data_IF_186133149793
#
_entry.id   IF_186133149793
#
_cell.length_a   1.000
_cell.length_b   1.000
_cell.length_c   1.000
_cell.angle_alpha   90.00
_cell.angle_beta   90.00
_cell.angle_gamma   90.00
#
_symmetry.space_group_name_H-M   'P 1'
#
loop_
_entity.id
_entity.type
_entity.pdbx_description
1 polymer ?
2 non-polymer ?
3 water ?
#
# COMPACT_ATOMS: atom_id res chain seq x y z
N UNK A 1 -3.89 25.46 -16.18
CA UNK A 1 -4.89 24.36 -16.28
C UNK A 1 -4.48 23.22 -17.22
N UNK A 2 -3.58 23.46 -18.18
CA UNK A 2 -3.17 22.39 -19.10
C UNK A 2 -1.81 21.74 -18.84
N UNK A 3 -0.98 22.39 -18.00
CA UNK A 3 0.36 21.97 -17.80
C UNK A 3 0.52 20.86 -16.76
N UNK A 4 1.61 20.11 -16.89
CA UNK A 4 1.96 19.10 -15.94
C UNK A 4 2.68 19.87 -14.83
N UNK A 5 2.79 19.24 -13.67
CA UNK A 5 3.55 19.80 -12.55
C UNK A 5 4.65 18.80 -12.30
N UNK A 6 5.79 19.28 -11.82
CA UNK A 6 6.90 18.41 -11.49
C UNK A 6 7.47 18.78 -10.11
N UNK A 7 8.05 17.76 -9.48
CA UNK A 7 8.87 17.89 -8.27
C UNK A 7 10.27 17.39 -8.62
N UNK A 8 11.30 18.11 -8.20
CA UNK A 8 12.69 17.65 -8.25
C UNK A 8 12.97 17.36 -6.78
N UNK A 9 13.33 16.11 -6.50
CA UNK A 9 13.49 15.64 -5.15
C UNK A 9 14.90 15.15 -4.94
N UNK A 10 15.54 15.70 -3.89
CA UNK A 10 16.89 15.35 -3.49
C UNK A 10 16.84 14.24 -2.42
N UNK A 11 17.50 13.11 -2.67
CA UNK A 11 17.51 11.98 -1.75
C UNK A 11 18.69 11.06 -2.04
N UNK A 12 19.05 10.25 -1.05
CA UNK A 12 20.13 9.27 -1.20
C UNK A 12 19.39 7.92 -1.31
N UNK A 13 19.45 7.26 -2.46
CA UNK A 13 18.81 5.96 -2.60
C UNK A 13 19.31 4.93 -1.57
N UNK A 14 18.52 3.91 -1.34
CA UNK A 14 18.89 2.85 -0.40
C UNK A 14 20.19 2.22 -0.87
N UNK A 15 21.12 2.04 0.06
CA UNK A 15 22.43 1.42 -0.21
C UNK A 15 23.56 2.31 -0.72
N UNK A 16 23.30 3.61 -0.84
CA UNK A 16 24.33 4.55 -1.24
C UNK A 16 24.36 5.80 -0.33
N UNK A 17 25.54 6.38 -0.27
CA UNK A 17 25.85 7.57 0.52
C UNK A 17 25.62 8.85 -0.28
N UNK A 18 25.56 8.71 -1.59
CA UNK A 18 25.50 9.88 -2.48
C UNK A 18 24.06 10.31 -2.79
N UNK A 19 23.79 11.61 -2.67
CA UNK A 19 22.44 12.05 -3.00
C UNK A 19 22.34 12.27 -4.52
N UNK A 20 21.11 12.18 -5.01
CA UNK A 20 20.78 12.42 -6.42
C UNK A 20 19.55 13.29 -6.40
N UNK A 21 19.16 13.83 -7.56
CA UNK A 21 17.93 14.59 -7.68
C UNK A 21 17.11 13.84 -8.74
N UNK A 22 15.93 13.41 -8.35
CA UNK A 22 15.05 12.66 -9.25
C UNK A 22 13.80 13.50 -9.46
N UNK A 23 13.30 13.51 -10.69
CA UNK A 23 12.10 14.25 -11.03
C UNK A 23 10.84 13.38 -11.04
N UNK A 24 9.76 13.88 -10.46
CA UNK A 24 8.46 13.23 -10.52
C UNK A 24 7.56 14.21 -11.29
N UNK A 25 7.01 13.77 -12.42
CA UNK A 25 6.08 14.60 -13.21
C UNK A 25 4.68 14.06 -12.98
N UNK A 26 3.73 14.99 -12.81
CA UNK A 26 2.34 14.64 -12.64
C UNK A 26 1.41 15.31 -13.66
N UNK A 27 0.35 14.56 -14.01
CA UNK A 27 -0.81 14.99 -14.78
C UNK A 27 -1.85 15.34 -13.72
N UNK A 28 -2.46 16.52 -13.78
CA UNK A 28 -3.48 16.87 -12.78
C UNK A 28 -4.85 16.84 -13.41
N UNK A 29 -5.85 16.63 -12.57
CA UNK A 29 -7.23 16.55 -13.01
C UNK A 29 -7.97 17.83 -12.69
N UNK A 30 -7.49 18.94 -13.25
CA UNK A 30 -8.09 20.25 -13.02
C UNK A 30 -9.55 20.33 -13.42
N UNK A 31 -9.97 19.55 -14.40
CA UNK A 31 -11.37 19.57 -14.81
C UNK A 31 -12.28 18.90 -13.78
N UNK A 32 -11.79 17.80 -13.21
CA UNK A 32 -12.52 17.02 -12.22
C UNK A 32 -12.61 17.70 -10.86
N UNK A 33 -11.49 18.23 -10.40
CA UNK A 33 -11.36 18.85 -9.08
C UNK A 33 -10.55 20.15 -9.17
N UNK A 34 -11.18 21.18 -9.76
CA UNK A 34 -10.49 22.44 -10.04
C UNK A 34 -9.87 23.14 -8.85
N UNK A 35 -10.59 23.24 -7.74
CA UNK A 35 -10.08 23.95 -6.57
C UNK A 35 -8.92 23.20 -5.93
N UNK A 36 -8.99 21.87 -5.89
CA UNK A 36 -7.92 21.07 -5.31
C UNK A 36 -6.66 21.14 -6.14
N UNK A 37 -6.79 21.00 -7.46
CA UNK A 37 -5.64 21.06 -8.35
C UNK A 37 -5.04 22.48 -8.31
N UNK A 38 -5.91 23.49 -8.30
CA UNK A 38 -5.46 24.90 -8.25
C UNK A 38 -4.62 25.15 -6.99
N UNK A 39 -5.09 24.71 -5.82
CA UNK A 39 -4.35 24.85 -4.57
C UNK A 39 -2.94 24.23 -4.63
N UNK A 40 -2.84 23.06 -5.25
CA UNK A 40 -1.59 22.36 -5.37
C UNK A 40 -0.61 23.15 -6.22
N UNK A 41 -1.11 23.64 -7.36
CA UNK A 41 -0.29 24.43 -8.28
C UNK A 41 0.18 25.71 -7.59
N UNK A 42 -0.70 26.34 -6.83
CA UNK A 42 -0.36 27.54 -6.08
C UNK A 42 0.71 27.25 -5.03
N UNK A 43 0.55 26.17 -4.30
CA UNK A 43 1.55 25.77 -3.31
C UNK A 43 2.88 25.37 -3.93
N UNK A 44 2.85 24.87 -5.17
CA UNK A 44 4.05 24.53 -5.94
C UNK A 44 4.86 25.77 -6.30
N UNK A 45 4.18 26.86 -6.60
CA UNK A 45 4.83 28.10 -7.04
C UNK A 45 5.29 29.04 -5.95
N UNK A 46 4.73 28.94 -4.74
CA UNK A 46 5.11 29.84 -3.67
C UNK A 46 6.59 29.74 -3.32
N UNK A 47 7.15 30.81 -2.75
CA UNK A 47 8.54 30.81 -2.35
C UNK A 47 8.88 29.69 -1.36
N UNK A 48 10.16 29.28 -1.36
CA UNK A 48 10.64 28.28 -0.42
C UNK A 48 10.18 28.73 0.98
N UNK A 49 9.73 27.80 1.80
CA UNK A 49 9.22 28.09 3.15
C UNK A 49 7.72 28.34 3.24
N UNK A 50 7.10 28.75 2.14
CA UNK A 50 5.66 29.01 2.06
C UNK A 50 4.89 27.97 1.24
N UNK A 51 5.60 27.29 0.34
CA UNK A 51 4.98 26.31 -0.52
C UNK A 51 5.71 25.01 -0.38
N UNK A 52 5.69 24.22 -1.45
CA UNK A 52 6.37 22.93 -1.41
C UNK A 52 7.88 22.97 -1.58
N UNK A 53 8.41 24.01 -2.22
CA UNK A 53 9.86 24.05 -2.41
C UNK A 53 10.53 24.17 -1.03
N UNK A 54 11.47 23.26 -0.80
CA UNK A 54 12.19 23.09 0.45
C UNK A 54 11.41 22.26 1.47
N UNK A 55 10.22 21.78 1.16
CA UNK A 55 9.53 20.94 2.12
C UNK A 55 10.09 19.53 1.89
N UNK A 56 9.75 18.63 2.82
CA UNK A 56 10.21 17.26 2.82
C UNK A 56 9.08 16.24 2.88
N UNK A 57 9.44 15.00 2.60
CA UNK A 57 8.53 13.86 2.68
C UNK A 57 8.66 13.31 4.11
N UNK A 58 7.53 13.35 4.83
CA UNK A 58 7.43 13.01 6.25
C UNK A 58 7.23 11.53 6.56
N UNK A 59 6.40 10.87 5.75
CA UNK A 59 6.06 9.46 5.92
C UNK A 59 6.21 8.79 4.57
N UNK A 60 6.86 7.64 4.57
CA UNK A 60 7.09 6.89 3.36
C UNK A 60 6.96 5.40 3.66
N UNK A 61 6.26 4.64 2.82
CA UNK A 61 6.16 3.20 3.00
C UNK A 61 6.59 2.55 1.69
N UNK A 62 7.54 1.63 1.73
CA UNK A 62 8.00 0.99 0.49
C UNK A 62 6.88 0.35 -0.34
N UNK A 63 6.98 0.55 -1.65
CA UNK A 63 6.00 0.02 -2.61
C UNK A 63 4.56 0.44 -2.34
N UNK A 64 4.38 1.55 -1.61
CA UNK A 64 3.03 1.93 -1.23
C UNK A 64 2.77 3.43 -1.27
N UNK A 65 3.49 4.20 -0.47
CA UNK A 65 3.12 5.64 -0.39
C UNK A 65 4.23 6.59 0.03
N UNK A 66 4.00 7.86 -0.32
CA UNK A 66 4.82 8.98 0.11
C UNK A 66 3.84 10.05 0.55
N UNK A 67 4.11 10.67 1.68
CA UNK A 67 3.26 11.75 2.15
C UNK A 67 4.11 13.00 2.34
N UNK A 68 3.62 14.11 1.78
CA UNK A 68 4.36 15.35 1.95
C UNK A 68 3.41 16.48 2.24
N UNK A 69 3.94 17.70 2.17
CA UNK A 69 3.13 18.89 2.34
C UNK A 69 2.62 19.28 3.70
N UNK A 70 3.32 18.90 4.76
CA UNK A 70 2.87 19.30 6.11
C UNK A 70 3.97 19.96 6.93
N UNK A 93 -2.72 1.22 17.25
CA UNK A 93 -3.14 2.08 16.10
C UNK A 93 -2.18 1.82 14.94
N UNK A 94 -1.00 2.45 14.92
CA UNK A 94 0.02 2.10 13.93
C UNK A 94 0.55 0.72 14.34
N UNK A 95 0.72 0.48 15.64
CA UNK A 95 1.22 -0.82 16.10
C UNK A 95 0.22 -1.88 15.69
N UNK A 96 -1.05 -1.58 15.85
CA UNK A 96 -2.11 -2.54 15.48
C UNK A 96 -2.19 -2.81 13.97
N UNK A 97 -2.10 -1.76 13.15
CA UNK A 97 -2.11 -1.94 11.71
C UNK A 97 -0.96 -2.85 11.29
N UNK A 98 0.21 -2.66 11.92
CA UNK A 98 1.42 -3.43 11.58
C UNK A 98 1.35 -4.92 11.95
N UNK A 99 0.46 -5.27 12.85
CA UNK A 99 0.33 -6.64 13.28
C UNK A 99 -0.48 -7.46 12.25
N UNK A 100 -1.14 -6.82 11.29
CA UNK A 100 -1.93 -7.56 10.29
C UNK A 100 -3.43 -7.34 10.43
N UNK A 101 -3.93 -6.64 9.40
CA UNK A 101 -5.32 -6.26 9.27
C UNK A 101 -5.91 -7.00 8.08
N UNK A 102 -7.14 -7.45 8.25
CA UNK A 102 -7.90 -8.09 7.23
C UNK A 102 -9.02 -7.11 6.80
N UNK A 103 -9.03 -6.80 5.50
CA UNK A 103 -9.98 -5.90 4.88
C UNK A 103 -10.67 -6.51 3.66
N UNK A 104 -11.91 -6.08 3.40
CA UNK A 104 -12.70 -6.52 2.25
C UNK A 104 -12.90 -5.31 1.38
N UNK A 105 -12.86 -5.52 0.06
CA UNK A 105 -13.10 -4.45 -0.91
C UNK A 105 -13.76 -5.04 -2.16
N UNK A 115 -13.18 -10.13 -2.81
CA UNK A 115 -11.78 -9.70 -2.58
C UNK A 115 -11.36 -9.28 -1.17
N UNK A 116 -10.34 -9.94 -0.62
CA UNK A 116 -9.85 -9.57 0.72
C UNK A 116 -8.37 -9.25 0.66
N UNK A 117 -7.94 -8.46 1.64
CA UNK A 117 -6.55 -8.02 1.77
C UNK A 117 -6.04 -8.22 3.17
N UNK A 118 -4.81 -8.70 3.29
CA UNK A 118 -4.09 -8.81 4.55
C UNK A 118 -2.95 -7.79 4.38
N UNK A 119 -2.92 -6.79 5.26
CA UNK A 119 -1.91 -5.76 5.24
C UNK A 119 -1.13 -5.69 6.55
N UNK A 120 0.16 -5.40 6.43
CA UNK A 120 1.03 -5.32 7.66
C UNK A 120 1.86 -4.06 7.68
N UNK A 121 1.42 -3.05 6.93
CA UNK A 121 2.02 -1.72 6.99
C UNK A 121 0.87 -0.84 7.41
N UNK A 122 1.16 0.38 7.88
CA UNK A 122 0.11 1.35 8.30
C UNK A 122 -0.81 1.66 7.08
N UNK A 123 -2.11 1.42 7.25
CA UNK A 123 -3.15 1.62 6.28
C UNK A 123 -4.31 2.50 6.71
N UNK A 124 -4.39 2.83 8.00
CA UNK A 124 -5.50 3.62 8.53
C UNK A 124 -5.69 4.99 7.92
N UNK A 125 -4.59 5.59 7.47
CA UNK A 125 -4.64 6.87 6.75
C UNK A 125 -5.47 6.80 5.43
N UNK A 126 -5.65 5.60 4.90
CA UNK A 126 -6.48 5.35 3.70
C UNK A 126 -7.91 5.08 4.13
N UNK A 127 -8.66 6.15 4.25
CA UNK A 127 -10.01 6.12 4.76
C UNK A 127 -11.13 6.40 3.76
N UNK A 128 -10.84 6.37 2.45
CA UNK A 128 -11.89 6.66 1.44
C UNK A 128 -12.29 8.12 1.37
N UNK A 129 -11.68 8.98 2.18
CA UNK A 129 -12.00 10.40 2.21
C UNK A 129 -11.04 11.32 1.46
N UNK A 130 -10.07 10.74 0.76
CA UNK A 130 -9.14 11.53 -0.03
C UNK A 130 -9.79 12.08 -1.28
N UNK A 131 -9.19 13.16 -1.78
CA UNK A 131 -9.61 13.78 -3.03
C UNK A 131 -8.47 13.52 -3.99
N UNK A 132 -8.74 12.66 -4.97
CA UNK A 132 -7.72 12.32 -5.98
C UNK A 132 -7.66 13.48 -6.92
N UNK A 133 -6.48 14.01 -7.18
CA UNK A 133 -6.39 15.16 -8.10
C UNK A 133 -5.30 15.05 -9.16
N UNK A 134 -4.59 13.94 -9.22
CA UNK A 134 -3.60 13.74 -10.27
C UNK A 134 -3.00 12.36 -10.29
N UNK A 135 -2.00 12.18 -11.17
CA UNK A 135 -1.34 10.86 -11.29
C UNK A 135 0.06 11.09 -11.82
N UNK A 136 0.95 10.19 -11.42
CA UNK A 136 2.31 10.20 -11.90
C UNK A 136 2.21 10.00 -13.42
N UNK A 137 2.88 10.87 -14.17
CA UNK A 137 2.70 10.87 -15.58
C UNK A 137 3.38 9.84 -16.46
N UNK A 138 4.54 9.35 -16.06
CA UNK A 138 5.36 8.52 -16.92
C UNK A 138 6.15 7.52 -16.15
N UNK A 139 6.74 6.61 -16.93
CA UNK A 139 7.52 5.55 -16.30
C UNK A 139 8.77 6.00 -15.55
N UNK A 140 9.51 6.97 -16.07
CA UNK A 140 10.70 7.41 -15.34
C UNK A 140 10.29 8.00 -14.00
N UNK A 141 9.22 8.79 -14.03
CA UNK A 141 8.74 9.39 -12.79
C UNK A 141 8.31 8.33 -11.77
N UNK A 142 7.61 7.33 -12.27
CA UNK A 142 7.17 6.20 -11.45
C UNK A 142 8.37 5.52 -10.81
N UNK A 143 9.45 5.30 -11.58
CA UNK A 143 10.72 4.72 -11.07
C UNK A 143 11.30 5.53 -9.90
N UNK A 144 11.23 6.84 -10.04
CA UNK A 144 11.68 7.75 -8.99
C UNK A 144 10.82 7.60 -7.76
N UNK A 145 9.50 7.59 -7.93
CA UNK A 145 8.60 7.37 -6.79
C UNK A 145 8.98 6.06 -6.07
N UNK A 146 9.21 4.99 -6.83
CA UNK A 146 9.54 3.68 -6.22
C UNK A 146 10.85 3.73 -5.46
N UNK A 147 11.84 4.39 -6.04
CA UNK A 147 13.12 4.58 -5.39
C UNK A 147 12.98 5.31 -4.06
N UNK A 148 12.18 6.39 -4.06
CA UNK A 148 11.95 7.16 -2.84
C UNK A 148 11.15 6.35 -1.81
N UNK A 149 10.13 5.62 -2.28
CA UNK A 149 9.34 4.77 -1.39
C UNK A 149 10.23 3.78 -0.63
N UNK A 150 11.28 3.28 -1.29
CA UNK A 150 12.19 2.31 -0.63
C UNK A 150 12.88 2.84 0.61
N UNK A 151 12.90 4.15 0.78
CA UNK A 151 13.55 4.82 1.93
C UNK A 151 12.71 4.77 3.22
N UNK A 152 11.46 4.33 3.10
CA UNK A 152 10.53 4.28 4.20
C UNK A 152 10.54 2.97 4.97
N UNK A 153 9.45 2.74 5.70
CA UNK A 153 9.31 1.56 6.55
C UNK A 153 7.83 1.25 6.72
N UNK A 154 7.49 0.11 7.32
CA UNK A 154 6.09 -0.25 7.51
C UNK A 154 5.27 0.76 8.32
N UNK A 155 5.94 1.47 9.24
CA UNK A 155 5.27 2.44 10.10
C UNK A 155 5.14 3.78 9.36
N UNK A 156 5.85 3.96 8.24
CA UNK A 156 5.92 5.22 7.50
C UNK A 156 7.14 6.03 7.91
N UNK A 157 7.88 5.62 8.93
CA UNK A 157 9.11 6.33 9.36
C UNK A 157 10.18 6.25 8.25
N UNK A 158 10.82 7.37 8.00
CA UNK A 158 11.83 7.46 6.94
C UNK A 158 13.12 6.93 7.52
N UNK A 159 13.69 5.93 6.86
CA UNK A 159 14.91 5.25 7.37
C UNK A 159 16.20 5.98 7.02
N UNK A 160 16.19 6.60 5.83
CA UNK A 160 17.34 7.36 5.35
C UNK A 160 17.77 8.46 6.34
N UNK A 161 19.04 8.81 6.38
CA UNK A 161 19.44 9.94 7.19
C UNK A 161 18.94 11.18 6.43
N UNK A 162 19.09 11.15 5.10
CA UNK A 162 18.68 12.27 4.26
C UNK A 162 17.16 12.14 4.01
N UNK A 163 16.35 12.98 4.67
CA UNK A 163 14.90 13.01 4.44
C UNK A 163 14.69 13.64 3.07
N UNK A 164 13.97 12.94 2.19
CA UNK A 164 13.79 13.44 0.83
C UNK A 164 13.21 14.85 0.85
N UNK A 165 13.83 15.73 0.08
CA UNK A 165 13.46 17.13 0.02
C UNK A 165 13.10 17.60 -1.38
N UNK A 166 12.01 18.34 -1.50
CA UNK A 166 11.63 18.92 -2.79
C UNK A 166 12.49 20.17 -2.98
N UNK A 167 13.43 20.06 -3.89
CA UNK A 167 14.35 21.17 -4.15
C UNK A 167 13.86 22.13 -5.23
N UNK A 168 12.89 21.69 -6.00
CA UNK A 168 12.24 22.51 -7.01
C UNK A 168 10.90 21.89 -7.36
N UNK A 169 9.96 22.77 -7.71
CA UNK A 169 8.64 22.39 -8.17
C UNK A 169 8.18 23.46 -9.15
N UNK A 170 7.35 23.07 -10.09
CA UNK A 170 6.87 24.01 -11.09
C UNK A 170 6.04 23.28 -12.09
N UNK A 171 5.78 23.99 -13.18
CA UNK A 171 4.94 23.48 -14.25
C UNK A 171 5.80 23.31 -15.49
N UNK A 172 5.50 22.27 -16.26
CA UNK A 172 6.15 21.93 -17.50
C UNK A 172 5.15 22.01 -18.62
N UNK B 2 -18.47 -15.54 17.05
CA UNK B 2 -17.33 -15.29 17.99
C UNK B 2 -16.09 -16.21 17.78
N UNK B 3 -16.15 -17.18 16.87
CA UNK B 3 -15.00 -18.06 16.64
C UNK B 3 -13.94 -17.35 15.83
N UNK B 4 -12.71 -17.82 15.96
CA UNK B 4 -11.65 -17.32 15.12
C UNK B 4 -11.78 -18.11 13.81
N UNK B 5 -11.27 -17.53 12.73
CA UNK B 5 -11.27 -18.24 11.45
C UNK B 5 -9.80 -18.44 11.10
N UNK B 6 -9.50 -19.46 10.31
CA UNK B 6 -8.13 -19.72 9.83
C UNK B 6 -8.08 -20.12 8.36
N UNK B 7 -6.92 -19.85 7.77
CA UNK B 7 -6.51 -20.36 6.47
C UNK B 7 -5.25 -21.21 6.68
N UNK B 8 -5.21 -22.37 6.04
CA UNK B 8 -4.00 -23.17 5.91
C UNK B 8 -3.61 -22.90 4.46
N UNK B 9 -2.41 -22.38 4.30
CA UNK B 9 -1.90 -21.99 2.99
C UNK B 9 -0.67 -22.82 2.63
N UNK B 10 -0.67 -23.38 1.42
CA UNK B 10 0.43 -24.18 0.89
C UNK B 10 1.28 -23.27 0.00
N UNK B 11 2.58 -23.21 0.28
CA UNK B 11 3.55 -22.40 -0.42
C UNK B 11 4.98 -22.90 -0.12
N UNK B 12 5.90 -22.60 -1.01
CA UNK B 12 7.32 -22.89 -0.83
C UNK B 12 7.94 -21.56 -0.42
N UNK B 13 8.57 -21.47 0.74
CA UNK B 13 9.27 -20.22 1.08
C UNK B 13 10.25 -19.76 -0.01
N UNK B 14 10.44 -18.44 -0.11
CA UNK B 14 11.33 -17.85 -1.10
C UNK B 14 12.73 -18.52 -1.00
N UNK B 15 13.30 -18.82 -2.15
CA UNK B 15 14.60 -19.49 -2.25
C UNK B 15 14.68 -20.99 -2.05
N UNK B 16 13.53 -21.63 -1.86
CA UNK B 16 13.44 -23.06 -1.62
C UNK B 16 12.37 -23.70 -2.51
N UNK B 17 12.57 -24.97 -2.83
CA UNK B 17 11.64 -25.73 -3.65
C UNK B 17 10.53 -26.42 -2.83
N UNK B 18 10.84 -26.76 -1.57
CA UNK B 18 9.89 -27.57 -0.78
C UNK B 18 8.69 -26.81 -0.26
N UNK B 19 7.50 -27.31 -0.56
CA UNK B 19 6.29 -26.64 -0.04
C UNK B 19 6.00 -27.03 1.40
N UNK B 20 5.33 -26.13 2.09
CA UNK B 20 4.92 -26.32 3.50
C UNK B 20 3.50 -25.80 3.56
N UNK B 21 2.86 -26.04 4.70
CA UNK B 21 1.53 -25.53 4.93
C UNK B 21 1.67 -24.69 6.19
N UNK B 22 1.29 -23.44 6.07
CA UNK B 22 1.30 -22.50 7.19
C UNK B 22 -0.11 -22.03 7.46
N UNK B 23 -0.41 -21.89 8.75
CA UNK B 23 -1.72 -21.46 9.15
C UNK B 23 -1.72 -19.99 9.58
N UNK B 24 -2.75 -19.28 9.11
CA UNK B 24 -2.99 -17.91 9.50
C UNK B 24 -4.35 -17.90 10.22
N UNK B 25 -4.32 -17.51 11.49
CA UNK B 25 -5.53 -17.41 12.30
C UNK B 25 -5.91 -15.92 12.39
N UNK B 26 -7.22 -15.66 12.29
CA UNK B 26 -7.76 -14.31 12.37
C UNK B 26 -8.84 -14.18 13.44
N UNK B 27 -8.87 -12.99 14.06
CA UNK B 27 -9.98 -12.56 14.91
C UNK B 27 -10.78 -11.64 14.00
N UNK B 28 -12.09 -11.86 13.94
CA UNK B 28 -13.01 -11.05 13.16
C UNK B 28 -13.76 -10.09 14.05
N UNK B 29 -14.07 -8.91 13.50
CA UNK B 29 -14.78 -7.85 14.19
C UNK B 29 -16.27 -7.90 13.85
N UNK B 30 -16.89 -9.04 14.17
CA UNK B 30 -18.29 -9.28 13.84
C UNK B 30 -19.27 -8.27 14.39
N UNK B 31 -18.93 -7.62 15.51
CA UNK B 31 -19.81 -6.61 16.08
C UNK B 31 -19.76 -5.29 15.33
N UNK B 32 -18.58 -4.92 14.85
CA UNK B 32 -18.37 -3.69 14.08
C UNK B 32 -19.02 -3.78 12.71
N UNK B 33 -18.78 -4.90 12.03
CA UNK B 33 -19.24 -5.12 10.65
C UNK B 33 -19.76 -6.55 10.48
N UNK B 34 -20.94 -6.82 11.03
CA UNK B 34 -21.51 -8.17 10.99
C UNK B 34 -21.73 -8.80 9.62
N UNK B 35 -22.25 -8.02 8.67
CA UNK B 35 -22.47 -8.56 7.33
C UNK B 35 -21.19 -8.93 6.57
N UNK B 36 -20.14 -8.13 6.71
CA UNK B 36 -18.86 -8.38 6.07
C UNK B 36 -18.19 -9.62 6.67
N UNK B 37 -18.16 -9.69 7.99
CA UNK B 37 -17.60 -10.84 8.69
C UNK B 37 -18.42 -12.11 8.36
N UNK B 38 -19.75 -12.00 8.27
CA UNK B 38 -20.59 -13.15 7.92
C UNK B 38 -20.28 -13.68 6.50
N UNK B 39 -20.16 -12.77 5.54
CA UNK B 39 -19.82 -13.13 4.16
C UNK B 39 -18.48 -13.91 4.11
N UNK B 40 -17.46 -13.40 4.80
CA UNK B 40 -16.14 -14.06 4.87
C UNK B 40 -16.28 -15.47 5.47
N UNK B 41 -16.98 -15.58 6.60
CA UNK B 41 -17.19 -16.90 7.23
C UNK B 41 -17.92 -17.87 6.31
N UNK B 42 -18.93 -17.37 5.59
CA UNK B 42 -19.67 -18.19 4.63
C UNK B 42 -18.79 -18.71 3.48
N UNK B 43 -18.00 -17.80 2.89
CA UNK B 43 -17.03 -18.16 1.83
C UNK B 43 -15.93 -19.11 2.32
N UNK B 44 -15.58 -19.00 3.58
CA UNK B 44 -14.62 -19.93 4.19
C UNK B 44 -15.18 -21.33 4.24
N UNK B 45 -16.49 -21.44 4.45
CA UNK B 45 -17.17 -22.73 4.60
C UNK B 45 -17.65 -23.38 3.32
N UNK B 46 -17.69 -22.62 2.22
CA UNK B 46 -18.17 -23.19 0.96
C UNK B 46 -17.17 -24.16 0.35
N UNK B 47 -17.66 -25.12 -0.45
CA UNK B 47 -16.78 -26.07 -1.13
C UNK B 47 -15.79 -25.39 -2.07
N UNK B 48 -14.66 -26.05 -2.35
CA UNK B 48 -13.65 -25.57 -3.30
C UNK B 48 -14.33 -25.25 -4.63
N UNK B 49 -13.94 -24.12 -5.23
CA UNK B 49 -14.52 -23.65 -6.47
C UNK B 49 -15.58 -22.60 -6.23
N UNK B 50 -16.15 -22.55 -5.03
CA UNK B 50 -17.19 -21.57 -4.69
C UNK B 50 -16.81 -20.73 -3.50
N UNK B 51 -15.81 -21.17 -2.75
CA UNK B 51 -15.36 -20.46 -1.58
C UNK B 51 -13.87 -20.28 -1.66
N UNK B 52 -13.31 -19.99 -0.50
CA UNK B 52 -11.89 -19.75 -0.43
C UNK B 52 -11.01 -20.97 -0.57
N UNK B 53 -11.52 -22.15 -0.25
CA UNK B 53 -10.73 -23.35 -0.35
C UNK B 53 -10.35 -23.60 -1.82
N UNK B 54 -9.04 -23.80 -2.03
CA UNK B 54 -8.40 -24.02 -3.31
C UNK B 54 -8.20 -22.71 -4.09
N UNK B 55 -8.57 -21.57 -3.51
CA UNK B 55 -8.30 -20.28 -4.15
C UNK B 55 -6.84 -19.93 -3.84
N UNK B 56 -6.29 -18.95 -4.54
CA UNK B 56 -4.91 -18.55 -4.36
C UNK B 56 -4.78 -17.08 -4.06
N UNK B 57 -3.56 -16.73 -3.66
CA UNK B 57 -3.22 -15.33 -3.43
C UNK B 57 -2.66 -14.85 -4.77
N UNK B 58 -3.32 -13.87 -5.35
CA UNK B 58 -2.99 -13.35 -6.65
C UNK B 58 -1.95 -12.24 -6.74
N UNK B 59 -1.92 -11.40 -5.71
CA UNK B 59 -0.98 -10.26 -5.66
C UNK B 59 -0.42 -10.22 -4.26
N UNK B 60 0.87 -9.95 -4.16
CA UNK B 60 1.63 -10.00 -2.92
C UNK B 60 2.79 -9.00 -2.99
N UNK B 61 2.95 -8.18 -1.94
CA UNK B 61 4.06 -7.21 -1.88
C UNK B 61 4.80 -7.47 -0.57
N UNK B 62 6.10 -7.69 -0.65
CA UNK B 62 6.90 -7.99 0.51
C UNK B 62 6.73 -6.95 1.61
N UNK B 63 6.58 -7.47 2.84
CA UNK B 63 6.46 -6.63 4.03
C UNK B 63 5.20 -5.78 4.07
N UNK B 64 4.25 -6.06 3.19
CA UNK B 64 3.11 -5.16 3.07
C UNK B 64 1.77 -5.84 2.87
N UNK B 65 1.60 -6.63 1.83
CA UNK B 65 0.22 -7.06 1.53
C UNK B 65 0.09 -8.42 0.85
N UNK B 66 -1.05 -9.07 1.10
CA UNK B 66 -1.45 -10.27 0.37
C UNK B 66 -2.90 -9.96 -0.05
N UNK B 67 -3.25 -10.25 -1.30
CA UNK B 67 -4.60 -10.06 -1.78
C UNK B 67 -5.10 -11.42 -2.23
N UNK B 68 -6.32 -11.72 -1.83
CA UNK B 68 -6.96 -12.96 -2.19
C UNK B 68 -8.43 -12.77 -2.51
N UNK B 69 -9.09 -13.90 -2.74
CA UNK B 69 -10.49 -13.93 -3.08
C UNK B 69 -10.65 -13.75 -4.58
N UNK B 97 -2.09 -2.54 -14.17
CA UNK B 97 -1.31 -1.37 -14.61
C UNK B 97 -0.78 -0.57 -13.44
N UNK B 98 0.52 -0.28 -13.47
CA UNK B 98 1.16 0.50 -12.43
C UNK B 98 0.62 1.94 -12.47
N UNK B 99 0.32 2.47 -11.31
CA UNK B 99 -0.22 3.81 -11.24
C UNK B 99 0.25 4.44 -9.94
N UNK B 100 0.62 5.72 -10.03
CA UNK B 100 0.94 6.47 -8.86
C UNK B 100 -0.09 7.58 -8.81
N UNK B 101 -0.94 7.54 -7.81
CA UNK B 101 -2.03 8.52 -7.68
C UNK B 101 -1.70 9.58 -6.68
N UNK B 102 -2.00 10.81 -7.06
CA UNK B 102 -1.81 11.97 -6.22
C UNK B 102 -3.17 12.37 -5.59
N UNK B 103 -3.17 12.50 -4.26
CA UNK B 103 -4.39 12.85 -3.53
C UNK B 103 -4.14 13.79 -2.36
N UNK B 104 -5.20 14.47 -1.94
CA UNK B 104 -5.14 15.40 -0.82
C UNK B 104 -6.03 14.79 0.26
N UNK B 105 -5.58 14.88 1.50
CA UNK B 105 -6.32 14.38 2.64
C UNK B 105 -7.32 15.46 3.04
N UNK B 114 -2.37 21.55 2.94
CA UNK B 114 -1.33 21.34 1.93
C UNK B 114 -0.82 19.91 1.89
N UNK B 115 -1.25 19.07 2.83
CA UNK B 115 -0.86 17.64 2.87
C UNK B 115 -1.31 16.84 1.63
N UNK B 116 -0.38 16.13 1.00
CA UNK B 116 -0.66 15.33 -0.18
C UNK B 116 -0.01 13.97 -0.03
N UNK B 117 -0.52 13.01 -0.79
CA UNK B 117 -0.04 11.63 -0.80
C UNK B 117 0.17 11.22 -2.25
N UNK B 118 1.18 10.39 -2.46
CA UNK B 118 1.43 9.69 -3.71
C UNK B 118 1.31 8.24 -3.29
N UNK B 119 0.35 7.53 -3.89
CA UNK B 119 0.07 6.15 -3.53
C UNK B 119 0.21 5.26 -4.77
N UNK B 120 0.86 4.12 -4.58
CA UNK B 120 1.12 3.22 -5.72
C UNK B 120 0.55 1.83 -5.52
N UNK B 121 -0.17 1.60 -4.41
CA UNK B 121 -0.83 0.33 -4.14
C UNK B 121 -2.16 0.60 -3.46
N UNK B 122 -3.08 -0.36 -3.59
CA UNK B 122 -4.46 -0.25 -3.12
C UNK B 122 -5.02 1.15 -3.32
N UNK B 123 -4.84 1.71 -4.53
CA UNK B 123 -5.28 3.08 -4.78
C UNK B 123 -6.80 3.26 -4.76
N UNK B 124 -7.54 2.19 -4.99
CA UNK B 124 -8.98 2.28 -4.91
C UNK B 124 -9.48 2.72 -3.52
N UNK B 125 -8.65 2.50 -2.50
CA UNK B 125 -9.02 2.82 -1.13
C UNK B 125 -8.91 4.29 -0.79
N UNK B 126 -8.40 5.10 -1.73
CA UNK B 126 -8.25 6.54 -1.48
C UNK B 126 -9.60 7.24 -1.41
N UNK B 127 -10.46 6.97 -2.39
CA UNK B 127 -11.78 7.58 -2.44
C UNK B 127 -12.88 6.54 -2.69
N UNK B 128 -12.53 5.28 -2.45
CA UNK B 128 -13.43 4.15 -2.59
C UNK B 128 -13.42 3.49 -1.22
N UNK B 129 -14.39 2.62 -0.97
CA UNK B 129 -14.51 2.03 0.36
C UNK B 129 -13.78 0.69 0.54
N UNK B 130 -13.21 0.50 1.74
CA UNK B 130 -12.66 -0.79 2.16
C UNK B 130 -13.19 -0.94 3.60
N UNK B 131 -13.45 -2.18 3.99
CA UNK B 131 -14.03 -2.48 5.27
C UNK B 131 -13.01 -3.34 6.02
N UNK B 132 -12.51 -2.82 7.14
CA UNK B 132 -11.61 -3.57 7.98
C UNK B 132 -12.50 -4.49 8.77
N UNK B 133 -12.35 -5.78 8.65
CA UNK B 133 -13.22 -6.69 9.39
C UNK B 133 -12.50 -7.73 10.23
N UNK B 134 -11.20 -7.62 10.33
CA UNK B 134 -10.48 -8.55 11.16
C UNK B 134 -9.00 -8.23 11.32
N UNK B 135 -8.35 -9.09 12.07
CA UNK B 135 -6.92 -8.95 12.38
C UNK B 135 -6.26 -10.30 12.45
N UNK B 136 -4.94 -10.31 12.15
CA UNK B 136 -4.11 -11.52 12.28
C UNK B 136 -4.00 -11.73 13.79
N UNK B 137 -4.37 -12.92 14.25
CA UNK B 137 -4.57 -13.12 15.69
C UNK B 137 -3.38 -13.27 16.63
N UNK B 138 -2.29 -13.81 16.09
CA UNK B 138 -1.13 -14.15 16.90
C UNK B 138 0.19 -14.11 16.15
N UNK B 139 1.26 -14.20 16.94
CA UNK B 139 2.60 -14.05 16.36
C UNK B 139 2.99 -15.12 15.34
N UNK B 140 2.64 -16.38 15.60
CA UNK B 140 2.90 -17.46 14.65
C UNK B 140 2.22 -17.17 13.31
N UNK B 141 0.94 -16.78 13.37
CA UNK B 141 0.18 -16.41 12.21
C UNK B 141 0.84 -15.23 11.46
N UNK B 142 1.29 -14.24 12.22
CA UNK B 142 1.99 -13.10 11.64
C UNK B 142 3.26 -13.57 10.91
N UNK B 143 4.02 -14.49 11.50
CA UNK B 143 5.22 -15.02 10.84
C UNK B 143 4.91 -15.72 9.51
N UNK B 144 3.76 -16.39 9.42
CA UNK B 144 3.32 -17.02 8.21
C UNK B 144 3.02 -15.96 7.16
N UNK B 145 2.26 -14.94 7.55
CA UNK B 145 1.96 -13.85 6.67
C UNK B 145 3.25 -13.24 6.09
N UNK B 146 4.22 -13.01 6.97
CA UNK B 146 5.50 -12.38 6.56
C UNK B 146 6.22 -13.28 5.56
N UNK B 147 6.18 -14.61 5.80
CA UNK B 147 6.80 -15.57 4.89
C UNK B 147 6.16 -15.55 3.52
N UNK B 148 4.84 -15.51 3.51
CA UNK B 148 4.09 -15.44 2.28
C UNK B 148 4.33 -14.12 1.53
N UNK B 149 4.35 -13.01 2.24
CA UNK B 149 4.66 -11.70 1.66
C UNK B 149 5.97 -11.72 0.91
N UNK B 150 6.92 -12.49 1.42
CA UNK B 150 8.26 -12.62 0.80
C UNK B 150 8.26 -13.23 -0.59
N UNK B 151 7.16 -13.88 -0.99
CA UNK B 151 7.02 -14.49 -2.30
C UNK B 151 6.52 -13.51 -3.36
N UNK B 152 6.21 -12.27 -2.94
CA UNK B 152 5.76 -11.24 -3.83
C UNK B 152 6.91 -10.42 -4.40
N UNK B 153 6.55 -9.26 -4.94
CA UNK B 153 7.52 -8.39 -5.56
C UNK B 153 6.99 -6.98 -5.45
N UNK B 154 7.81 -6.03 -5.88
CA UNK B 154 7.44 -4.64 -5.77
C UNK B 154 6.14 -4.30 -6.50
N UNK B 155 5.90 -4.98 -7.61
CA UNK B 155 4.71 -4.77 -8.44
C UNK B 155 3.48 -5.50 -7.92
N UNK B 156 3.68 -6.48 -7.03
CA UNK B 156 2.61 -7.30 -6.57
C UNK B 156 2.55 -8.65 -7.26
N UNK B 157 3.34 -8.80 -8.32
CA UNK B 157 3.42 -10.06 -9.05
C UNK B 157 4.08 -11.11 -8.15
N UNK B 158 3.45 -12.28 -8.09
CA UNK B 158 4.00 -13.40 -7.36
C UNK B 158 5.18 -13.93 -8.15
N UNK B 159 6.30 -14.03 -7.45
CA UNK B 159 7.52 -14.48 -8.13
C UNK B 159 7.50 -15.95 -8.57
N UNK B 160 7.16 -16.82 -7.59
CA UNK B 160 7.03 -18.28 -7.75
C UNK B 160 6.09 -18.63 -8.92
N UNK B 161 6.38 -19.71 -9.67
CA UNK B 161 5.52 -20.13 -10.79
C UNK B 161 4.22 -20.76 -10.23
N UNK B 162 4.12 -20.94 -8.92
CA UNK B 162 2.98 -21.51 -8.23
C UNK B 162 2.52 -20.59 -7.11
N UNK B 163 1.29 -20.10 -7.22
CA UNK B 163 0.79 -19.17 -6.24
C UNK B 163 0.43 -19.86 -4.92
N UNK B 164 0.61 -19.18 -3.81
CA UNK B 164 0.20 -19.72 -2.51
C UNK B 164 -1.27 -20.03 -2.61
N UNK B 165 -1.68 -21.19 -2.09
CA UNK B 165 -3.04 -21.66 -2.24
C UNK B 165 -3.65 -21.98 -0.87
N UNK B 166 -4.88 -21.53 -0.67
CA UNK B 166 -5.65 -21.88 0.55
C UNK B 166 -6.13 -23.31 0.40
N UNK B 167 -5.51 -24.23 1.14
CA UNK B 167 -5.88 -25.63 1.06
C UNK B 167 -6.98 -26.02 2.06
N UNK B 168 -7.16 -25.22 3.10
CA UNK B 168 -8.19 -25.44 4.08
C UNK B 168 -8.51 -24.12 4.75
N UNK B 169 -9.77 -23.97 5.13
CA UNK B 169 -10.23 -22.80 5.84
C UNK B 169 -11.40 -23.21 6.70
N UNK B 170 -11.51 -22.56 7.84
CA UNK B 170 -12.57 -22.90 8.75
C UNK B 170 -12.48 -22.11 10.03
N UNK B 171 -13.21 -22.57 11.04
CA UNK B 171 -13.30 -21.92 12.32
C UNK B 171 -12.62 -22.66 13.50
N UNK B 172 -12.08 -21.86 14.42
CA UNK B 172 -11.51 -22.32 15.67
C UNK B 172 -12.46 -21.79 16.76
#
# INVERSE_FOLDING_TARGET
SMSQVFFDVEYAPVGTAETKVGRIVFNLFDKDVPKTAKNFRELCKRPAGEGYRESTFHRIIPNFMIQGGDFTRGNGTGGRSIYGDKFADENFSRKHDKKGILSMANAGPNTNGSQFFITTAVTSWLDGKHVVFGEVADEKSYSVVKEIEALGSSSGSVRSNTRPKIVNCGEL
SMSQVFFDVEYAPVGTAETKVGRIVFNLFDKDVPKTAKNFRELCKRPAGEGYRESTFHRIIPNFMIQGGDFTRGNGTGGRSIYGDKFADENFSRKHDKKGILSMANAGPNTNGSQFFITTAVTSWLDGKHVVFGEVADEKSYSVVKEIEALGSSSGSVRSNTRPKIVNCGEL
#
